data_IF_971541479488
#
_entry.id   IF_971541479488
#
_cell.length_a   1.000
_cell.length_b   1.000
_cell.length_c   1.000
_cell.angle_alpha   90.00
_cell.angle_beta   90.00
_cell.angle_gamma   90.00
#
_symmetry.space_group_name_H-M   'P 1'
#
loop_
_entity.id
_entity.type
_entity.pdbx_description
1 polymer ?
#
# COMPACT_ATOMS: atom_id res chain seq x y z
N UNK A 1 -13.74 1.66 16.71
CA UNK A 1 -15.11 2.01 16.35
C UNK A 1 -14.32 1.37 14.81
N UNK A 2 -14.03 0.50 14.19
CA UNK A 2 -13.54 -0.13 13.05
C UNK A 2 -14.46 -0.48 12.59
N UNK A 3 -15.40 -0.11 11.65
CA UNK A 3 -15.93 -1.12 10.43
C UNK A 3 -15.05 -1.68 9.07
N UNK A 4 -14.53 -2.99 9.14
CA UNK A 4 -14.11 -3.74 8.23
C UNK A 4 -14.83 -3.33 7.42
N UNK A 5 -14.43 -2.77 5.97
CA UNK A 5 -15.52 -2.75 4.89
C UNK A 5 -15.88 -4.22 4.66
N UNK A 6 -16.70 -4.43 3.87
CA UNK A 6 -17.48 -5.60 3.25
C UNK A 6 -16.39 -6.55 2.96
N UNK A 7 -15.80 -7.60 3.00
CA UNK A 7 -14.95 -8.23 2.29
C UNK A 7 -15.55 -7.86 0.95
N UNK A 8 -14.31 -7.38 0.15
CA UNK A 8 -14.95 -7.20 -1.21
C UNK A 8 -14.33 -7.91 -2.01
N UNK A 9 -14.89 -8.96 -2.60
CA UNK A 9 -14.36 -9.85 -3.32
C UNK A 9 -13.54 -9.77 -4.72
N UNK A 10 -11.90 -10.10 -5.20
CA UNK A 10 -11.75 -9.68 -6.28
C UNK A 10 -12.75 -10.02 -7.50
N UNK A 11 -12.61 -9.31 -8.60
CA UNK A 11 -13.21 -8.86 -9.79
C UNK A 11 -12.53 -8.87 -11.07
N UNK A 12 -12.66 -9.10 -12.34
CA UNK A 12 -12.29 -8.60 -13.38
C UNK A 12 -12.42 -6.68 -13.79
N UNK A 13 -11.16 -6.68 -13.82
CA UNK A 13 -11.23 -5.00 -14.98
C UNK A 13 -12.27 -5.18 -15.69
N UNK A 14 -13.21 -4.29 -16.18
CA UNK A 14 -13.87 -4.51 -17.54
C UNK A 14 -13.78 -2.88 -17.84
N UNK A 15 -13.61 -3.13 -19.46
CA UNK A 15 -13.02 -2.46 -20.38
C UNK A 15 -14.38 -2.27 -21.40
N UNK A 16 -14.67 -1.51 -21.60
CA UNK A 16 -15.69 -0.63 -23.11
C UNK A 16 -15.25 0.04 -23.81
N UNK A 17 -15.55 -0.05 -25.35
CA UNK A 17 -15.08 0.71 -26.30
C UNK A 17 -16.19 1.68 -26.37
N UNK A 18 -16.47 2.85 -26.05
CA UNK A 18 -17.61 3.20 -26.14
C UNK A 18 -18.83 2.52 -25.42
N UNK A 19 -19.94 2.25 -26.33
CA UNK A 19 -20.91 1.42 -25.29
C UNK A 19 -20.25 -0.18 -24.96
N UNK A 20 -21.15 -0.68 -23.98
CA UNK A 20 -20.84 -2.11 -23.73
C UNK A 20 -21.41 -2.76 -24.13
N UNK A 21 -21.24 -2.91 -25.27
CA UNK A 21 -21.72 -3.87 -27.09
C UNK A 21 -20.66 -5.64 -26.29
N UNK A 22 -21.80 -6.80 -26.73
CA UNK A 22 -20.71 -7.90 -25.73
C UNK A 22 -19.82 -8.12 -26.77
N UNK A 23 -19.25 -6.89 -28.12
CA UNK A 23 -18.55 -7.06 -29.25
C UNK A 23 -17.22 -6.20 -28.55
N UNK A 24 -17.54 -5.13 -27.84
CA UNK A 24 -16.72 -4.01 -27.59
C UNK A 24 -16.39 -4.26 -26.35
N UNK A 25 -16.53 -5.04 -25.28
CA UNK A 25 -15.81 -4.95 -23.99
C UNK A 25 -14.90 -6.21 -23.90
N UNK A 26 -14.36 -5.92 -22.92
CA UNK A 26 -13.10 -7.38 -22.39
C UNK A 26 -13.26 -7.13 -21.01
N UNK A 27 -12.60 -8.34 -20.76
CA UNK A 27 -12.24 -8.35 -18.75
C UNK A 27 -11.06 -9.11 -19.19
N UNK A 28 -10.34 -8.55 -17.75
CA UNK A 28 -8.94 -9.26 -17.10
C UNK A 28 -9.13 -10.35 -17.18
N UNK A 29 -7.50 -11.54 -17.34
CA UNK A 29 -7.36 -12.15 -17.17
C UNK A 29 -7.31 -12.55 -15.89
N UNK A 30 -6.68 -11.92 -15.45
CA UNK A 30 -6.47 -11.51 -13.82
C UNK A 30 -7.84 -11.34 -13.27
N UNK A 31 -7.75 -10.88 -11.66
CA UNK A 31 -8.55 -10.60 -10.93
C UNK A 31 -7.83 -9.50 -10.15
N UNK A 32 -8.60 -7.93 -9.83
CA UNK A 32 -7.96 -6.88 -8.99
C UNK A 32 -8.82 -7.46 -7.71
N UNK A 33 -8.08 -7.50 -6.86
CA UNK A 33 -8.15 -7.82 -5.17
C UNK A 33 -8.35 -6.47 -4.32
N UNK A 34 -9.21 -6.08 -3.98
CA UNK A 34 -9.36 -5.71 -2.62
C UNK A 34 -8.69 -5.95 -1.40
N UNK A 35 -8.06 -4.96 -0.82
CA UNK A 35 -7.39 -5.26 0.47
C UNK A 35 -6.87 -4.02 1.26
N UNK A 36 -6.61 -4.64 2.66
CA UNK A 36 -6.93 -3.49 3.20
C UNK A 36 -5.44 -3.16 4.08
N UNK A 37 -4.40 -2.87 3.85
CA UNK A 37 -2.80 -2.50 4.47
C UNK A 37 -3.45 -2.55 5.87
N UNK A 38 -2.49 -3.71 6.71
CA UNK A 38 -2.54 -3.49 8.18
C UNK A 38 -0.88 -3.14 8.34
N UNK A 39 -1.23 -2.47 9.76
CA UNK A 39 0.71 -2.32 10.36
C UNK A 39 0.85 -3.17 11.37
N UNK A 40 1.60 -4.02 11.30
CA UNK A 40 1.69 -5.07 12.84
C UNK A 40 2.84 -4.67 13.65
N UNK A 41 3.99 -4.06 13.41
CA UNK A 41 5.21 -3.80 13.91
C UNK A 41 6.23 -2.87 13.09
N UNK A 42 7.22 -2.37 13.52
CA UNK A 42 8.46 -1.68 13.00
C UNK A 42 10.04 -1.90 14.03
N UNK A 43 10.84 -2.16 12.94
CA UNK A 43 12.07 -2.88 13.62
C UNK A 43 13.40 -1.57 13.17
N UNK A 44 14.16 -1.15 13.80
CA UNK A 44 14.37 -0.90 14.98
C UNK A 44 12.94 0.08 15.68
N UNK A 45 12.30 0.24 16.51
CA UNK A 45 11.22 0.56 17.44
C UNK A 45 11.91 2.16 18.09
N UNK A 46 13.35 2.04 18.11
CA UNK A 46 13.80 3.53 18.12
C UNK A 46 14.91 3.97 17.68
N UNK A 47 15.60 5.29 17.58
CA UNK A 47 16.82 5.76 16.79
C UNK A 47 17.17 7.18 17.04
N UNK A 48 18.22 7.73 16.60
CA UNK A 48 18.53 8.97 17.30
C UNK A 48 17.39 10.31 16.91
N UNK A 49 17.78 10.98 17.85
CA UNK A 49 16.79 12.49 17.64
C UNK A 49 16.97 12.91 15.90
N UNK A 50 18.33 12.79 15.86
CA UNK A 50 18.87 13.36 14.18
C UNK A 50 18.48 12.44 13.24
N UNK A 51 17.73 11.30 13.28
CA UNK A 51 17.51 10.50 12.25
C UNK A 51 18.65 9.80 11.77
N UNK A 52 18.28 9.33 10.43
CA UNK A 52 19.16 8.33 9.62
C UNK A 52 19.09 6.41 9.88
N UNK A 53 17.89 7.01 10.80
CA UNK A 53 17.59 5.14 10.94
C UNK A 53 16.71 4.30 9.77
N UNK A 54 17.17 3.17 9.73
CA UNK A 54 16.33 2.23 8.88
C UNK A 54 15.98 1.60 9.36
N UNK A 55 14.36 1.50 9.18
CA UNK A 55 13.22 1.20 9.78
C UNK A 55 12.45 0.29 8.73
N UNK A 56 12.23 -1.34 9.28
CA UNK A 56 11.66 -2.32 8.48
C UNK A 56 9.90 -2.25 9.22
N UNK A 57 9.07 -1.99 8.38
CA UNK A 57 7.50 -2.12 8.62
C UNK A 57 7.40 -3.64 8.19
N UNK A 58 6.76 -4.09 9.45
CA UNK A 58 5.79 -5.23 9.05
C UNK A 58 4.46 -5.36 9.09
N UNK A 59 4.00 -5.76 8.07
CA UNK A 59 2.32 -5.96 8.19
C UNK A 59 1.71 -6.73 6.73
N UNK A 60 0.64 -6.52 7.09
CA UNK A 60 -0.27 -7.05 5.28
C UNK A 60 -0.35 -5.74 4.56
N UNK A 61 -0.65 -6.52 3.34
CA UNK A 61 -1.28 -5.56 2.04
C UNK A 61 -0.31 -4.24 1.96
N UNK A 62 0.92 -4.29 2.34
CA UNK A 62 1.41 -2.86 2.76
C UNK A 62 1.87 -2.20 1.25
N UNK A 63 2.18 -2.80 0.55
CA UNK A 63 2.25 -2.65 -1.10
C UNK A 63 1.04 -2.37 -2.09
N UNK A 64 -0.21 -2.33 -1.32
CA UNK A 64 -1.65 -1.92 -1.73
C UNK A 64 -1.55 -0.93 -2.14
N UNK A 65 -2.33 -0.18 -3.85
CA UNK A 65 -2.60 1.12 -4.47
C UNK A 65 -1.27 1.29 -5.54
N UNK A 66 -1.20 2.93 -5.75
CA UNK A 66 0.03 3.27 -6.14
C UNK A 66 0.90 4.04 -5.71
N UNK A 67 0.97 4.71 -4.55
CA UNK A 67 1.68 5.87 -3.75
C UNK A 67 1.52 5.46 -2.53
N UNK A 68 3.05 5.22 -1.87
CA UNK A 68 2.98 4.91 -0.34
C UNK A 68 3.39 5.91 0.38
N UNK A 69 3.13 6.66 1.44
CA UNK A 69 3.89 7.49 2.33
C UNK A 69 3.59 7.39 3.25
N UNK A 70 5.00 7.32 4.01
CA UNK A 70 5.39 7.08 5.57
C UNK A 70 6.21 8.19 6.40
N UNK A 71 5.13 8.38 7.28
CA UNK A 71 5.32 9.66 8.24
C UNK A 71 5.94 9.17 9.97
N UNK A 72 6.65 9.27 9.94
CA UNK A 72 6.89 9.92 11.75
C UNK A 72 7.14 10.55 12.29
N UNK A 73 5.65 11.33 13.09
CA UNK A 73 5.44 12.63 13.35
C UNK A 73 5.17 13.74 11.87
N UNK A 74 6.17 14.66 11.83
CA UNK A 74 5.71 15.60 10.84
C UNK A 74 6.45 14.93 9.59
N UNK A 75 7.58 14.25 10.08
CA UNK A 75 8.83 14.04 8.99
C UNK A 75 7.91 12.88 8.03
N UNK A 76 8.45 12.82 6.69
CA UNK A 76 8.50 12.15 5.59
C UNK A 76 9.52 11.61 5.79
N UNK A 77 8.86 9.75 5.61
CA UNK A 77 10.73 8.81 5.33
C UNK A 77 10.56 8.52 4.05
N UNK A 78 11.88 8.02 3.73
CA UNK A 78 12.22 7.93 1.90
C UNK A 78 12.00 6.44 1.97
N UNK A 79 11.44 5.52 0.72
CA UNK A 79 11.59 4.41 0.37
C UNK A 79 13.10 4.11 0.30
N UNK A 80 13.55 3.03 0.77
CA UNK A 80 14.83 2.58 0.85
C UNK A 80 14.80 0.78 -0.02
N UNK A 81 14.67 0.64 -1.20
CA UNK A 81 15.06 -0.63 -1.64
C UNK A 81 13.49 -1.26 -2.30
N UNK A 82 13.05 -2.91 -2.52
CA UNK A 82 11.92 -3.33 -3.12
C UNK A 82 11.63 -4.18 -1.69
N UNK A 83 10.54 -3.57 -0.72
CA UNK A 83 10.00 -3.77 0.32
C UNK A 83 10.11 -2.71 1.27
N UNK A 84 9.02 -2.98 2.92
CA UNK A 84 8.70 -1.86 3.28
C UNK A 84 9.83 -1.53 4.52
N UNK A 85 10.96 -0.95 3.83
CA UNK A 85 11.69 -1.02 4.80
C UNK A 85 12.30 0.54 4.15
N UNK A 86 12.39 1.58 4.74
CA UNK A 86 12.73 2.70 5.43
C UNK A 86 13.48 3.85 5.49
N UNK A 87 14.07 4.36 4.98
CA UNK A 87 15.00 5.65 5.52
C UNK A 87 14.55 6.42 6.42
N UNK A 88 14.71 7.15 7.21
CA UNK A 88 13.82 8.23 7.72
C UNK A 88 15.03 9.11 8.32
N UNK A 89 14.76 10.44 7.97
CA UNK A 89 15.64 11.60 8.22
C UNK A 89 15.21 12.29 9.73
N UNK A 90 15.92 12.80 10.13
CA UNK A 90 15.50 13.63 11.02
C UNK A 90 15.98 15.29 10.93
N UNK A 91 15.13 16.52 11.13
CA UNK A 91 15.49 18.00 10.57
C UNK A 91 16.85 18.25 11.82
#
# INVERSE_FOLDING_TARGET
>A
MDATPPESKPGPVQLCIGECKPELRTRSSQLYSFVMPSVLGLSPSRGPESGGTKVTIMGENLGAGSSVTVLFGNQTCEFYGSGMLLRCWAD
#
